data_IF_866735636175
#
_entry.id   IF_866735636175
#
_cell.length_a   1.000
_cell.length_b   1.000
_cell.length_c   1.000
_cell.angle_alpha   90.00
_cell.angle_beta   90.00
_cell.angle_gamma   90.00
#
_symmetry.space_group_name_H-M   'P 1'
#
loop_
_entity.id
_entity.type
_entity.pdbx_description
1 polymer ?
#
# COMPACT_ATOMS: atom_id res chain seq x y z
N UNK A 1 -34.69 73.37 -11.14
CA UNK A 1 -33.57 72.92 -11.70
C UNK A 1 -32.93 71.64 -10.85
N UNK A 2 -33.60 70.35 -10.88
CA UNK A 2 -33.69 69.38 -10.61
C UNK A 2 -32.61 68.53 -11.02
N UNK A 3 -31.36 68.16 -9.80
CA UNK A 3 -30.42 67.15 -9.81
C UNK A 3 -30.61 65.69 -9.42
N UNK A 4 -30.74 65.10 -10.31
CA UNK A 4 -30.97 63.52 -10.23
C UNK A 4 -29.75 62.76 -9.94
N UNK A 5 -30.02 62.25 -8.95
CA UNK A 5 -28.32 61.20 -8.47
C UNK A 5 -28.74 60.24 -8.50
N UNK A 6 -28.28 59.25 -9.66
CA UNK A 6 -27.63 58.39 -9.97
C UNK A 6 -27.30 57.10 -9.06
N UNK A 7 -27.83 56.53 -8.39
CA UNK A 7 -27.03 55.45 -7.57
C UNK A 7 -26.51 54.39 -8.47
N UNK A 8 -24.86 54.14 -7.97
CA UNK A 8 -24.77 52.56 -8.92
C UNK A 8 -24.99 51.77 -8.31
N UNK A 9 -25.67 50.31 -9.19
CA UNK A 9 -26.37 49.27 -8.27
C UNK A 9 -25.08 48.60 -8.36
N UNK A 10 -24.48 48.07 -7.34
CA UNK A 10 -24.05 47.39 -7.21
C UNK A 10 -24.29 45.78 -7.45
N UNK A 11 -23.59 45.10 -8.07
CA UNK A 11 -24.03 43.65 -8.59
C UNK A 11 -23.31 43.05 -7.85
N UNK A 12 -23.69 42.27 -6.65
CA UNK A 12 -22.65 41.25 -5.60
C UNK A 12 -22.92 39.45 -6.95
N UNK A 13 -21.86 39.55 -7.36
CA UNK A 13 -21.87 38.63 -8.18
C UNK A 13 -21.51 37.27 -6.71
N UNK A 14 -22.19 36.87 -6.32
CA UNK A 14 -22.42 35.10 -5.61
C UNK A 14 -21.70 34.33 -6.59
N UNK A 15 -20.52 34.15 -6.46
CA UNK A 15 -19.34 32.87 -6.13
C UNK A 15 -19.70 32.03 -5.75
N UNK A 16 -20.69 31.22 -5.99
CA UNK A 16 -20.83 29.43 -5.23
C UNK A 16 -19.84 28.83 -5.87
N UNK A 17 -18.57 28.89 -4.69
CA UNK A 17 -17.46 28.07 -4.46
C UNK A 17 -18.22 26.70 -4.67
N UNK A 18 -18.87 25.91 -5.33
CA UNK A 18 -18.84 24.06 -5.28
C UNK A 18 -17.67 23.88 -4.62
N UNK A 19 -17.16 23.54 -3.76
CA UNK A 19 -16.18 22.55 -3.15
C UNK A 19 -16.92 21.45 -3.49
N UNK A 20 -16.67 20.69 -4.62
CA UNK A 20 -16.39 19.85 -4.81
C UNK A 20 -15.81 18.58 -4.09
N UNK A 21 -16.18 18.23 -2.73
CA UNK A 21 -15.30 17.52 -1.84
C UNK A 21 -15.14 16.11 -2.70
N UNK A 22 -13.92 16.23 -3.19
CA UNK A 22 -13.83 14.01 -3.83
C UNK A 22 -13.74 13.38 -2.23
N UNK A 23 -14.95 12.45 -2.49
CA UNK A 23 -15.06 11.61 -1.66
C UNK A 23 -14.31 10.23 -1.82
N UNK A 24 -12.99 10.03 -1.54
CA UNK A 24 -12.31 9.35 -1.43
C UNK A 24 -13.02 8.31 -0.35
N UNK A 25 -13.56 7.10 -1.02
CA UNK A 25 -13.96 6.35 -0.07
C UNK A 25 -13.76 4.80 -0.43
N UNK A 26 -13.53 3.95 0.80
CA UNK A 26 -13.71 3.06 1.44
C UNK A 26 -15.19 1.88 1.18
N UNK A 27 -15.11 1.20 0.13
CA UNK A 27 -16.21 -0.14 -0.01
C UNK A 27 -15.97 -0.85 0.57
N UNK A 28 -17.24 -1.57 1.69
CA UNK A 28 -17.04 -2.81 2.02
C UNK A 28 -17.32 -4.06 0.45
N UNK A 29 -16.58 -5.12 0.57
CA UNK A 29 -16.67 -6.07 -0.29
C UNK A 29 -17.99 -6.69 0.12
N UNK A 30 -18.93 -7.11 -0.42
CA UNK A 30 -20.34 -7.43 -0.05
C UNK A 30 -20.24 -8.80 0.06
N UNK A 31 -19.06 -9.66 -0.37
CA UNK A 31 -18.49 -11.51 0.08
C UNK A 31 -17.91 -11.13 0.32
N UNK A 32 -17.12 -10.30 1.27
CA UNK A 32 -15.94 -10.75 2.06
C UNK A 32 -16.62 -11.92 2.93
N UNK A 33 -14.99 -12.45 3.60
CA UNK A 33 -15.22 -13.93 4.05
C UNK A 33 -16.13 -13.81 5.46
N UNK A 34 -16.79 -14.49 6.06
CA UNK A 34 -16.56 -13.77 7.75
C UNK A 34 -14.89 -14.45 8.48
N UNK A 35 -14.57 -13.82 9.45
CA UNK A 35 -13.84 -13.97 10.45
C UNK A 35 -13.46 -12.78 11.27
N UNK A 36 -13.03 -13.25 12.93
CA UNK A 36 -12.85 -12.30 13.88
C UNK A 36 -12.28 -10.96 13.00
N UNK A 37 -11.08 -11.72 12.25
CA UNK A 37 -9.83 -9.90 11.92
C UNK A 37 -8.87 -11.16 10.85
N UNK A 38 -9.35 -10.34 9.90
CA UNK A 38 -8.14 -10.75 8.93
C UNK A 38 -6.64 -9.64 9.26
N UNK A 39 -5.62 -10.45 9.32
CA UNK A 39 -4.60 -10.31 9.82
C UNK A 39 -3.77 -9.78 8.64
N UNK A 40 -4.11 -10.27 7.57
CA UNK A 40 -3.05 -9.82 5.97
C UNK A 40 -3.83 -9.49 5.27
N UNK A 41 -3.51 -8.82 3.95
CA UNK A 41 -3.68 -9.05 2.42
C UNK A 41 -2.88 -8.56 1.66
N UNK A 42 -2.83 -9.38 0.87
CA UNK A 42 -1.92 -9.08 -0.33
C UNK A 42 -2.64 -9.37 -1.84
N UNK A 43 -2.59 -7.99 -1.96
CA UNK A 43 -2.97 -8.34 -3.96
C UNK A 43 -1.90 -7.99 -4.77
N UNK A 44 -1.50 -9.04 -6.14
CA UNK A 44 -0.26 -8.94 -6.76
C UNK A 44 -0.88 -7.88 -7.76
N UNK A 45 -2.45 -7.37 -8.22
CA UNK A 45 -2.87 -6.31 -8.59
C UNK A 45 -4.13 -6.45 -8.66
N UNK A 46 -5.10 -5.41 -9.01
CA UNK A 46 -6.65 -5.11 -8.54
C UNK A 46 -7.33 -6.07 -8.47
N UNK A 47 -7.64 -7.07 -9.49
CA UNK A 47 -7.87 -8.43 -9.20
C UNK A 47 -7.76 -9.84 -8.69
N UNK A 48 -6.27 -10.17 -8.53
CA UNK A 48 -5.90 -10.99 -7.90
C UNK A 48 -5.35 -10.60 -6.61
N UNK A 49 -5.89 -11.73 -5.85
CA UNK A 49 -5.60 -10.94 -3.88
C UNK A 49 -5.55 -12.16 -3.25
N UNK A 50 -5.22 -12.21 -2.17
CA UNK A 50 -5.12 -13.46 -1.07
C UNK A 50 -5.31 -12.38 -0.10
N UNK A 51 -5.97 -13.27 1.20
CA UNK A 51 -5.88 -12.59 2.44
C UNK A 51 -5.97 -13.94 3.90
N UNK A 52 -5.14 -13.58 4.49
CA UNK A 52 -5.14 -14.68 5.56
C UNK A 52 -5.77 -14.45 7.35
N UNK A 53 -6.17 -15.02 8.28
CA UNK A 53 -6.81 -14.58 9.22
C UNK A 53 -6.31 -15.73 10.25
N UNK A 54 -6.60 -15.26 12.28
CA UNK A 54 -6.50 -15.81 12.94
C UNK A 54 -7.28 -17.41 13.38
N UNK A 55 -7.78 -17.86 12.01
CA UNK A 55 -8.70 -19.26 12.12
C UNK A 55 -8.05 -19.71 11.59
N UNK A 56 -6.67 -19.61 11.37
CA UNK A 56 -5.90 -20.66 10.23
C UNK A 56 -6.33 -20.56 8.79
N UNK A 57 -7.35 -19.56 8.27
CA UNK A 57 -7.78 -19.42 7.03
C UNK A 57 -6.77 -18.87 6.30
N UNK A 58 -7.06 -19.20 5.05
CA UNK A 58 -6.37 -18.28 3.95
C UNK A 58 -7.62 -18.63 2.63
N UNK A 59 -7.91 -17.33 2.21
CA UNK A 59 -8.72 -16.89 1.05
C UNK A 59 -7.92 -16.49 -0.40
N UNK A 60 -8.62 -16.31 -1.83
CA UNK A 60 -8.13 -16.16 -2.58
C UNK A 60 -9.50 -15.29 -3.34
N UNK A 61 -9.12 -14.52 -4.38
CA UNK A 61 -10.03 -13.69 -5.16
C UNK A 61 -9.22 -13.49 -6.75
N UNK A 62 -10.11 -13.25 -7.94
CA UNK A 62 -9.04 -13.28 -9.25
C UNK A 62 -10.16 -12.07 -10.10
N UNK A 63 -11.02 -11.91 -8.71
CA UNK A 63 -12.19 -10.66 -9.52
C UNK A 63 -12.38 -9.55 -8.78
N UNK A 64 -11.39 -9.25 -8.05
CA UNK A 64 -10.74 -7.90 -6.97
C UNK A 64 -11.56 -7.69 -5.74
N UNK A 65 -11.91 -9.37 -5.26
CA UNK A 65 -12.95 -9.87 -3.83
C UNK A 65 -14.33 -9.28 -4.23
N UNK A 66 -14.33 -9.38 -5.68
CA UNK A 66 -16.53 -9.37 -5.72
C UNK A 66 -16.87 -10.81 -5.46
N UNK A 67 -16.01 -12.12 -5.69
CA UNK A 67 -15.97 -13.08 -4.93
C UNK A 67 -14.54 -14.12 -4.26
N UNK A 68 -14.89 -14.68 -3.04
CA UNK A 68 -13.68 -15.15 -2.30
C UNK A 68 -13.74 -16.65 -2.27
N UNK A 69 -12.53 -17.22 -2.87
CA UNK A 69 -12.27 -19.06 -2.59
C UNK A 69 -11.62 -19.29 -1.12
N UNK A 70 -11.51 -20.77 -0.38
CA UNK A 70 -11.30 -20.97 0.80
C UNK A 70 -10.13 -21.43 0.07
N UNK A 71 -8.89 -21.56 0.33
CA UNK A 71 -7.93 -22.43 -0.42
C UNK A 71 -7.23 -23.12 0.60
N UNK A 72 -7.10 -22.54 2.16
CA UNK A 72 -6.85 -23.40 3.17
C UNK A 72 -6.99 -22.94 4.60
N UNK A 73 -7.55 -23.77 5.59
CA UNK A 73 -8.24 -23.87 6.89
C UNK A 73 -7.29 -25.02 7.27
N UNK A 74 -6.89 -24.60 8.55
CA UNK A 74 -5.63 -24.98 9.78
C UNK A 74 -6.10 -24.50 11.43
N UNK A 75 -6.81 -24.94 11.26
CA UNK A 75 -7.87 -24.80 12.55
C UNK A 75 -7.01 -24.25 13.75
N UNK A 76 -5.61 -24.85 13.82
CA UNK A 76 -4.43 -25.11 14.65
C UNK A 76 -3.74 -23.56 14.76
N UNK A 77 -3.72 -23.08 13.57
CA UNK A 77 -3.02 -22.17 13.59
C UNK A 77 -3.44 -20.75 13.30
N UNK A 78 -2.19 -19.89 13.45
CA UNK A 78 -2.52 -18.24 13.31
C UNK A 78 -2.05 -17.79 12.35
N UNK A 79 -2.52 -17.27 11.23
CA UNK A 79 -1.98 -16.72 10.00
C UNK A 79 -1.54 -14.88 10.40
N UNK A 80 -0.69 -13.82 10.59
CA UNK A 80 -0.40 -13.08 10.26
C UNK A 80 0.27 -12.18 9.43
N UNK A 81 0.94 -13.09 8.24
CA UNK A 81 1.31 -12.64 6.89
C UNK A 81 1.23 -13.28 5.77
N UNK A 82 1.13 -12.10 5.02
CA UNK A 82 0.79 -13.43 3.54
C UNK A 82 1.79 -12.41 2.22
N UNK A 83 2.10 -13.08 1.55
CA UNK A 83 2.60 -12.47 0.16
C UNK A 83 2.62 -13.39 -0.94
N UNK A 84 3.04 -12.82 -2.45
CA UNK A 84 3.22 -13.73 -3.48
C UNK A 84 3.96 -13.08 -3.80
N UNK A 85 5.25 -14.00 -5.07
CA UNK A 85 5.88 -13.27 -6.32
C UNK A 85 5.73 -13.28 -7.14
N UNK A 86 4.58 -13.88 -7.74
CA UNK A 86 3.66 -14.27 -8.72
C UNK A 86 2.00 -15.01 -8.62
N UNK A 87 1.47 -15.47 -9.64
CA UNK A 87 0.20 -15.58 -9.18
C UNK A 87 0.12 -17.24 -8.72
N UNK A 88 1.53 -18.10 -8.97
CA UNK A 88 2.03 -18.85 -8.56
C UNK A 88 1.99 -19.66 -7.14
N UNK A 89 3.72 -18.66 -6.96
CA UNK A 89 4.55 -18.73 -5.72
C UNK A 89 4.04 -17.64 -4.67
N UNK A 90 4.09 -18.23 -3.57
CA UNK A 90 3.54 -17.79 -2.33
C UNK A 90 4.16 -18.06 -1.00
N UNK A 91 3.96 -17.20 0.31
CA UNK A 91 3.85 -17.43 1.19
C UNK A 91 3.26 -17.20 2.57
N UNK A 92 2.78 -17.71 3.64
CA UNK A 92 2.03 -17.28 4.74
C UNK A 92 2.70 -17.52 5.77
N UNK A 93 3.20 -16.46 6.83
CA UNK A 93 3.89 -16.66 7.73
C UNK A 93 2.49 -16.73 9.12
N UNK A 94 2.87 -17.38 10.28
CA UNK A 94 2.14 -18.18 11.17
C UNK A 94 2.84 -17.72 12.39
N UNK A 95 2.21 -17.33 13.68
CA UNK A 95 2.72 -17.14 14.79
C UNK A 95 3.44 -17.99 15.50
N UNK A 96 3.36 -19.20 15.26
CA UNK A 96 3.76 -20.49 15.94
C UNK A 96 3.20 -20.74 17.22
N UNK A 97 4.06 -21.37 17.90
CA UNK A 97 2.62 -21.80 19.41
C UNK A 97 2.49 -20.72 20.38
N UNK A 98 1.52 -21.04 21.07
CA UNK A 98 1.47 -20.12 21.93
C UNK A 98 1.10 -18.71 22.26
N UNK A 99 1.13 -18.25 20.75
CA UNK A 99 0.45 -17.16 20.45
C UNK A 99 -0.85 -17.06 20.22
N UNK A 100 -1.64 -16.26 20.62
CA UNK A 100 -3.31 -16.11 20.26
C UNK A 100 -3.62 -17.12 20.26
N UNK A 101 -3.39 -18.22 20.82
CA UNK A 101 -4.34 -19.78 21.03
C UNK A 101 -3.91 -20.51 20.14
N UNK A 102 -2.62 -20.65 19.29
CA UNK A 102 -2.30 -20.85 18.22
C UNK A 102 -1.15 -22.23 18.89
N UNK A 103 -1.65 -24.00 18.32
CA UNK A 103 -0.85 -24.79 19.10
C UNK A 103 0.03 -25.48 17.61
N UNK A 104 -0.23 -25.17 16.36
CA UNK A 104 0.92 -25.00 15.38
C UNK A 104 1.86 -24.71 15.58
N UNK A 105 3.61 -25.63 15.38
CA UNK A 105 4.54 -25.83 15.19
C UNK A 105 5.13 -25.11 13.90
N UNK A 106 4.39 -24.73 12.87
CA UNK A 106 4.94 -24.47 11.36
C UNK A 106 4.89 -22.77 11.67
N UNK A 107 6.04 -22.17 11.11
CA UNK A 107 6.04 -20.81 11.65
C UNK A 107 5.66 -20.31 9.84
N UNK A 108 6.15 -20.63 8.40
CA UNK A 108 5.81 -20.94 7.31
C UNK A 108 5.17 -21.54 6.71
N UNK A 109 4.29 -21.06 5.62
CA UNK A 109 3.73 -21.82 4.61
C UNK A 109 3.88 -21.55 3.35
N UNK A 110 4.34 -22.63 2.10
CA UNK A 110 4.24 -22.02 1.03
C UNK A 110 2.83 -22.88 -0.17
N UNK A 111 3.19 -21.73 -1.26
CA UNK A 111 2.46 -22.49 -2.24
C UNK A 111 3.18 -22.56 -3.33
N UNK A 112 3.04 -23.28 -4.65
CA UNK A 112 3.83 -23.12 -5.74
C UNK A 112 2.77 -23.21 -7.07
N UNK A 113 1.23 -22.91 -6.27
CA UNK A 113 0.28 -23.26 -7.33
C UNK A 113 -0.96 -22.50 -7.41
N UNK A 114 -0.35 -21.27 -6.93
CA UNK A 114 -1.19 -20.16 -6.69
C UNK A 114 -2.50 -20.26 -5.43
N UNK A 115 -1.87 -21.02 -4.32
CA UNK A 115 -2.71 -21.37 -2.86
C UNK A 115 -3.71 -22.77 -3.39
N UNK A 116 -3.85 -23.34 -4.42
CA UNK A 116 -4.86 -24.87 -4.98
C UNK A 116 -4.08 -25.64 -3.35
N UNK A 117 -2.91 -25.83 -3.47
CA UNK A 117 -2.02 -26.37 -1.93
C UNK A 117 -1.16 -25.45 -1.45
N UNK A 118 -1.23 -25.79 -0.26
CA UNK A 118 -0.54 -25.54 1.00
C UNK A 118 0.36 -26.04 1.93
N UNK A 119 1.74 -26.09 2.04
CA UNK A 119 2.85 -27.16 2.71
C UNK A 119 3.37 -26.24 3.53
N UNK A 120 3.74 -26.64 4.50
CA UNK A 120 4.42 -25.76 5.82
C UNK A 120 6.30 -25.83 5.11
N UNK A 121 6.57 -24.83 5.74
CA UNK A 121 8.30 -24.51 5.23
C UNK A 121 8.80 -24.83 6.35
N UNK A 122 9.99 -25.57 6.49
CA UNK A 122 10.97 -25.76 7.77
C UNK A 122 12.63 -25.73 7.66
N UNK A 123 12.37 -25.74 6.61
CA UNK A 123 14.13 -26.03 6.06
C UNK A 123 15.07 -24.67 6.17
N UNK A 124 15.29 -24.37 7.28
CA UNK A 124 16.04 -22.99 7.69
C UNK A 124 17.58 -22.45 7.56
N UNK A 125 18.65 -22.22 6.82
CA UNK A 125 19.92 -22.18 6.52
C UNK A 125 19.54 -21.02 8.29
N UNK A 126 20.23 -21.46 9.66
CA UNK A 126 20.56 -21.35 10.35
C UNK A 126 19.21 -21.34 11.77
N UNK A 127 18.92 -20.29 12.61
CA UNK A 127 17.93 -21.29 13.74
C UNK A 127 16.31 -20.84 13.27
N UNK A 128 15.43 -22.03 13.44
CA UNK A 128 14.48 -21.70 13.12
C UNK A 128 13.46 -20.78 14.05
N UNK A 129 13.04 -19.68 13.06
CA UNK A 129 11.96 -18.89 13.87
C UNK A 129 10.91 -19.01 14.19
N UNK A 130 10.62 -18.50 15.41
CA UNK A 130 9.15 -18.89 16.48
C UNK A 130 8.07 -18.70 15.95
N UNK A 131 8.06 -17.47 14.75
CA UNK A 131 6.32 -16.95 14.02
C UNK A 131 6.90 -16.06 13.10
N UNK A 132 6.03 -16.18 11.89
CA UNK A 132 6.38 -15.15 11.17
C UNK A 132 5.14 -13.90 11.32
N UNK A 133 5.21 -12.55 11.32
CA UNK A 133 4.30 -11.58 11.38
C UNK A 133 4.14 -10.38 10.47
N UNK A 134 5.32 -10.27 9.90
CA UNK A 134 5.71 -9.37 8.68
C UNK A 134 6.12 -10.22 7.41
N UNK A 135 5.53 -9.84 6.28
CA UNK A 135 6.50 -10.82 5.22
C UNK A 135 6.11 -9.58 4.09
N UNK A 136 7.48 -9.22 3.14
CA UNK A 136 7.52 -8.20 1.94
C UNK A 136 7.98 -9.09 1.31
N UNK A 137 7.79 -9.22 -0.36
CA UNK A 137 8.17 -9.18 -1.21
C UNK A 137 8.95 -8.30 -2.04
N UNK A 138 9.85 -8.23 -2.42
CA UNK A 138 11.12 -7.00 -2.50
C UNK A 138 10.98 -7.09 -4.70
N UNK A 139 11.50 -8.63 -4.78
CA UNK A 139 11.41 -8.61 -6.80
C UNK A 139 10.89 -10.32 -6.49
N UNK A 140 11.38 -10.37 -7.93
CA UNK A 140 10.90 -12.17 -8.19
C UNK A 140 11.27 -12.91 -7.98
N UNK A 141 12.64 -12.51 -6.99
CA UNK A 141 13.07 -13.92 -6.54
C UNK A 141 13.63 -13.55 -4.53
N UNK A 142 13.48 -11.97 -4.19
CA UNK A 142 13.45 -11.64 -2.87
C UNK A 142 11.99 -11.17 -2.24
N UNK A 143 12.31 -12.07 -1.18
CA UNK A 143 10.96 -12.11 -0.14
C UNK A 143 11.75 -11.96 1.19
N UNK A 144 11.45 -11.00 2.11
CA UNK A 144 12.09 -10.87 3.73
C UNK A 144 10.92 -10.90 4.36
N UNK A 145 11.02 -11.64 5.85
CA UNK A 145 10.42 -11.37 6.69
C UNK A 145 11.10 -11.46 8.33
N UNK A 146 9.46 -10.93 9.15
CA UNK A 146 10.38 -11.02 10.80
C UNK A 146 9.20 -11.65 11.49
N UNK A 147 9.50 -11.88 12.63
CA UNK A 147 8.74 -12.31 14.06
C UNK A 147 8.79 -12.56 15.13
N UNK A 148 8.71 -12.82 16.53
CA UNK A 148 7.03 -12.54 16.37
C UNK A 148 6.53 -11.48 17.31
N UNK A 149 5.24 -11.45 17.63
CA UNK A 149 4.81 -10.29 18.59
C UNK A 149 5.25 -10.32 20.12
N UNK A 150 5.28 -11.71 20.65
CA UNK A 150 5.92 -11.96 21.71
C UNK A 150 7.46 -12.40 22.11
N UNK A 151 8.04 -12.32 20.75
CA UNK A 151 9.07 -12.67 20.65
C UNK A 151 9.60 -14.14 21.02
N UNK A 152 10.58 -14.87 20.82
CA UNK A 152 11.95 -14.02 20.26
C UNK A 152 12.20 -13.54 19.23
N UNK A 153 12.39 -12.27 18.80
CA UNK A 153 12.81 -11.44 17.43
C UNK A 153 13.48 -12.55 16.27
N UNK A 154 12.77 -12.85 15.60
CA UNK A 154 13.80 -13.17 14.06
C UNK A 154 13.20 -12.57 12.71
N UNK A 155 14.88 -12.23 11.98
CA UNK A 155 14.64 -11.96 10.31
C UNK A 155 14.67 -12.91 9.31
N UNK A 156 14.07 -12.87 8.49
CA UNK A 156 14.32 -14.56 8.18
C UNK A 156 14.01 -13.97 6.25
N UNK A 157 14.93 -14.29 5.21
CA UNK A 157 14.84 -14.05 4.13
C UNK A 157 15.27 -14.98 2.96
N UNK A 158 14.82 -14.86 1.33
CA UNK A 158 15.06 -15.74 0.51
C UNK A 158 15.49 -14.64 -0.44
N UNK A 159 16.14 -15.32 -1.15
CA UNK A 159 16.90 -13.99 -2.42
C UNK A 159 17.11 -15.31 -4.01
N UNK A 160 16.28 -16.59 -3.89
CA UNK A 160 16.47 -17.01 -5.08
C UNK A 160 14.69 -17.83 -5.22
N UNK A 161 13.90 -17.23 -4.90
CA UNK A 161 12.67 -17.24 -5.10
C UNK A 161 11.73 -18.20 -4.23
N UNK A 162 12.49 -18.07 -3.10
CA UNK A 162 11.67 -19.58 -2.10
C UNK A 162 12.50 -20.74 -1.83
N UNK A 163 13.38 -20.94 -2.71
CA UNK A 163 14.14 -22.33 -2.35
C UNK A 163 14.74 -22.53 -1.55
N UNK A 164 15.73 -21.66 -1.22
CA UNK A 164 16.79 -21.75 0.68
C UNK A 164 15.95 -20.21 1.43
N UNK A 165 15.66 -20.32 2.17
CA UNK A 165 15.21 -19.65 3.65
C UNK A 165 16.37 -19.49 4.75
N UNK A 166 16.98 -18.09 4.32
CA UNK A 166 18.11 -17.84 5.67
C UNK A 166 17.20 -17.15 7.24
N UNK A 167 17.72 -17.45 8.19
CA UNK A 167 17.22 -17.08 9.58
C UNK A 167 17.76 -16.38 10.60
N UNK A 168 17.58 -15.31 10.63
CA UNK A 168 18.80 -14.66 11.48
C UNK A 168 17.97 -14.48 13.38
N UNK A 169 18.55 -14.74 14.25
CA UNK A 169 18.15 -14.35 15.47
C UNK A 169 18.41 -12.89 16.08
N UNK A 170 17.21 -11.67 16.21
CA UNK A 170 17.63 -10.72 16.50
C UNK A 170 17.22 -10.29 17.67
N UNK A 171 17.38 -11.41 18.66
CA UNK A 171 16.85 -10.71 20.37
C UNK A 171 18.21 -9.71 20.58
N UNK A 172 19.31 -9.69 20.14
CA UNK A 172 20.69 -8.40 20.71
C UNK A 172 19.94 -7.23 20.08
N UNK A 173 18.76 -7.17 19.10
CA UNK A 173 18.08 -5.60 18.83
C UNK A 173 16.93 -5.38 19.00
N UNK A 174 16.76 -6.52 19.43
CA UNK A 174 15.00 -6.07 19.32
C UNK A 174 14.25 -7.28 20.56
N UNK A 175 13.05 -7.59 21.29
CA UNK A 175 12.51 -8.67 21.78
C UNK A 175 12.13 -9.21 21.00
N UNK A 176 11.31 -8.55 20.24
CA UNK A 176 9.73 -8.96 19.48
C UNK A 176 10.10 -8.09 18.32
N UNK A 177 9.63 -8.55 16.80
CA UNK A 177 9.13 -8.07 15.28
C UNK A 177 8.13 -8.33 14.83
N UNK A 178 7.49 -7.26 14.29
CA UNK A 178 5.76 -7.29 13.75
C UNK A 178 5.52 -7.10 12.69
N UNK A 179 6.34 -5.54 12.17
CA UNK A 179 6.16 -5.57 10.58
C UNK A 179 7.61 -5.33 9.69
N UNK A 180 7.62 -5.16 8.26
CA UNK A 180 8.60 -4.50 7.78
C UNK A 180 8.55 -4.14 6.60
N UNK A 181 9.56 -2.54 6.31
CA UNK A 181 9.40 -2.01 4.51
C UNK A 181 10.84 -2.21 4.57
N UNK A 182 11.09 -2.70 3.29
CA UNK A 182 12.10 -2.30 2.75
C UNK A 182 11.86 -1.89 1.48
N UNK A 183 12.83 -0.67 1.10
CA UNK A 183 12.75 0.06 -0.26
C UNK A 183 13.49 -0.79 -1.19
N UNK A 184 14.51 -1.20 -1.26
CA UNK A 184 14.86 -2.45 -1.78
C UNK A 184 15.95 -3.37 -1.25
N UNK A 185 16.49 -4.43 -1.32
CA UNK A 185 17.36 -5.43 -1.02
C UNK A 185 18.47 -4.92 0.36
N UNK A 186 18.77 -3.86 -0.13
CA UNK A 186 19.61 -3.58 1.29
C UNK A 186 19.00 -2.97 2.42
N UNK A 187 18.54 -1.78 1.60
CA UNK A 187 17.63 -0.96 3.05
C UNK A 187 16.36 -0.72 3.19
N UNK A 188 16.22 -0.99 4.59
CA UNK A 188 14.82 -0.90 5.10
C UNK A 188 14.61 -1.28 6.38
N UNK A 189 13.88 -0.81 6.85
CA UNK A 189 13.58 -0.86 8.65
C UNK A 189 12.56 -2.36 8.52
N UNK A 190 12.57 -2.58 9.94
CA UNK A 190 11.75 -3.44 10.79
C UNK A 190 11.30 -2.99 12.02
N UNK A 191 10.33 -3.11 12.73
CA UNK A 191 9.35 -2.67 13.55
C UNK A 191 8.85 -3.42 14.92
N UNK A 192 8.98 -3.17 16.11
CA UNK A 192 8.50 -4.00 17.24
C UNK A 192 8.98 -3.93 18.80
N UNK A 193 9.33 -4.34 19.72
CA UNK A 193 9.28 -3.97 21.09
C UNK A 193 10.38 -4.13 21.23
N UNK A 194 10.98 -3.71 22.69
CA UNK A 194 12.34 -3.66 23.52
C UNK A 194 12.15 -4.83 24.49
N UNK A 195 11.06 -5.19 24.79
CA UNK A 195 10.49 -6.23 25.78
C UNK A 195 9.01 -7.06 25.11
N UNK A 196 9.44 -8.26 25.63
CA UNK A 196 8.06 -9.55 24.97
C UNK A 196 7.22 -9.09 26.24
N UNK A 197 7.05 -8.38 27.21
CA UNK A 197 6.68 -8.40 28.29
C UNK A 197 5.83 -6.69 28.03
N UNK A 198 4.30 -6.78 28.01
CA UNK A 198 4.02 -5.60 27.57
C UNK A 198 4.30 -4.21 28.24
N UNK A 199 3.92 -4.52 29.69
CA UNK A 199 4.02 -3.23 30.54
C UNK A 199 5.64 -2.61 30.43
N UNK A 200 6.93 -3.43 30.23
CA UNK A 200 8.21 -2.94 30.31
C UNK A 200 8.57 -3.09 29.08
N UNK A 201 7.90 -2.80 27.90
CA UNK A 201 7.76 -2.62 26.60
C UNK A 201 7.78 -0.63 25.90
N UNK A 202 8.84 -0.82 24.95
CA UNK A 202 8.72 0.43 24.38
C UNK A 202 8.84 0.25 22.86
N UNK A 203 7.91 0.96 21.90
CA UNK A 203 8.19 0.68 20.88
C UNK A 203 9.84 0.94 20.17
N UNK A 204 10.32 0.25 18.92
CA UNK A 204 11.41 -0.03 18.47
C UNK A 204 11.14 0.20 16.54
N UNK A 205 12.33 1.07 16.27
CA UNK A 205 12.49 0.82 14.78
C UNK A 205 14.23 0.65 14.79
N UNK A 206 14.00 -0.11 13.54
CA UNK A 206 15.76 -0.76 13.45
C UNK A 206 15.74 -0.16 12.07
N UNK A 207 17.11 0.04 11.52
CA UNK A 207 17.49 0.26 9.89
C UNK A 207 18.23 -0.86 9.41
N UNK A 208 18.65 -0.88 8.52
CA UNK A 208 19.58 -1.82 8.16
C UNK A 208 19.95 -1.51 6.82
N UNK A 209 21.13 -1.28 6.21
CA UNK A 209 21.84 -0.55 4.63
C UNK A 209 22.56 -1.63 4.61
N UNK A 210 22.44 -3.32 4.35
CA UNK A 210 23.00 -4.77 3.83
C UNK A 210 22.34 -5.49 3.92
N UNK A 211 21.12 -5.42 4.00
CA UNK A 211 19.94 -6.68 3.92
C UNK A 211 20.26 -7.34 4.63
N UNK A 212 20.19 -7.07 5.97
CA UNK A 212 19.64 -7.42 7.29
C UNK A 212 21.14 -8.24 7.91
N UNK A 213 22.10 -8.01 7.48
CA UNK A 213 22.95 -8.05 8.06
C UNK A 213 24.17 -7.52 9.50
N UNK A 214 23.50 -6.14 9.30
CA UNK A 214 23.94 -4.98 10.72
C UNK A 214 22.65 -4.38 10.72
N UNK A 215 22.16 -4.11 11.74
CA UNK A 215 21.09 -3.20 12.11
C UNK A 215 21.10 -2.30 13.24
N UNK A 216 20.66 -0.93 12.80
CA UNK A 216 20.94 0.18 13.48
C UNK A 216 19.39 0.58 14.75
N UNK A 217 19.44 1.13 15.31
CA UNK A 217 18.83 1.47 15.85
C UNK A 217 18.29 3.18 16.10
N UNK A 218 17.06 3.03 14.92
CA UNK A 218 16.92 4.53 14.89
C UNK A 218 15.95 5.33 15.76
N UNK A 219 14.84 4.37 16.29
CA UNK A 219 14.25 5.51 17.18
C UNK A 219 13.79 4.12 18.20
N UNK A 220 13.52 4.34 19.65
CA UNK A 220 12.94 3.94 20.98
C UNK A 220 12.30 5.10 21.70
N UNK A 221 10.78 4.51 21.46
CA UNK A 221 10.08 5.44 22.41
C UNK A 221 10.47 5.90 23.81
N UNK A 222 9.57 6.86 24.03
CA UNK A 222 9.40 7.28 25.45
C UNK A 222 9.06 6.81 26.71
N UNK A 223 7.45 6.21 25.85
CA UNK A 223 6.41 5.29 26.97
C UNK A 223 6.66 4.01 26.75
N UNK A 224 6.79 3.28 28.39
CA UNK A 224 5.78 2.32 28.30
C UNK A 224 5.24 1.90 27.78
N UNK A 225 5.13 0.33 27.49
CA UNK A 225 3.38 -0.03 26.80
C UNK A 225 3.29 -0.18 25.68
N UNK A 226 4.21 0.51 24.91
CA UNK A 226 3.86 -0.09 23.38
C UNK A 226 4.88 -0.95 22.63
N UNK A 227 4.25 -1.01 21.61
CA UNK A 227 4.58 -1.79 20.38
C UNK A 227 4.81 -0.85 19.19
N UNK A 228 5.70 -1.14 18.28
CA UNK A 228 5.44 -0.47 16.80
C UNK A 228 4.95 -1.59 16.03
N UNK A 229 3.83 -1.78 15.50
CA UNK A 229 2.91 -2.46 14.99
C UNK A 229 2.57 -2.80 13.50
N UNK A 230 3.01 -1.76 12.96
CA UNK A 230 2.69 -1.81 11.17
C UNK A 230 3.50 -0.15 10.80
N UNK A 231 3.96 -1.01 9.81
CA UNK A 231 5.38 0.13 9.03
C UNK A 231 4.95 0.77 7.82
N UNK A 232 4.97 1.71 7.12
CA UNK A 232 4.10 2.01 5.95
C UNK A 232 5.22 3.37 5.14
N UNK A 233 5.60 3.35 4.42
CA UNK A 233 6.32 4.05 3.48
C UNK A 233 5.39 4.40 1.99
N UNK A 234 4.54 6.03 2.17
CA UNK A 234 4.08 6.29 0.90
C UNK A 234 4.82 6.93 -0.38
N UNK A 235 6.57 7.23 0.02
CA UNK A 235 7.00 7.68 -0.62
C UNK A 235 8.25 7.52 -0.14
N UNK A 236 9.36 7.67 -0.59
CA UNK A 236 11.04 7.44 -0.19
C UNK A 236 11.03 7.73 0.90
N UNK A 237 10.84 9.37 1.19
CA UNK A 237 11.26 10.24 2.40
C UNK A 237 10.20 10.30 3.08
N UNK A 238 8.93 10.26 3.50
CA UNK A 238 8.08 10.22 4.21
C UNK A 238 7.30 8.35 4.56
N UNK A 239 7.43 8.32 6.07
CA UNK A 239 7.46 6.87 6.29
C UNK A 239 6.68 7.20 8.24
N UNK A 240 5.59 6.37 8.25
CA UNK A 240 5.11 6.34 9.34
C UNK A 240 4.73 4.87 10.04
N UNK A 241 4.89 4.84 11.57
CA UNK A 241 4.85 3.59 12.55
C UNK A 241 3.38 3.23 13.30
N UNK A 242 3.02 2.58 13.33
CA UNK A 242 1.67 2.45 14.32
C UNK A 242 1.96 2.11 15.26
N UNK A 243 1.83 3.08 16.35
CA UNK A 243 1.99 2.28 17.63
C UNK A 243 0.43 1.45 18.69
N UNK A 244 0.84 0.17 19.02
CA UNK A 244 0.06 -0.28 19.43
C UNK A 244 0.24 0.07 21.47
N UNK A 245 -0.81 0.53 21.94
CA UNK A 245 -0.59 0.82 23.31
C UNK A 245 -1.80 -0.04 24.16
N UNK A 246 -2.19 -0.77 25.09
CA UNK A 246 -3.03 -1.50 25.88
C UNK A 246 -3.62 -0.56 26.62
N UNK A 247 -4.54 -0.48 27.18
CA UNK A 247 -5.46 0.32 28.23
C UNK A 247 -5.03 1.79 28.85
N UNK A 248 -3.84 2.44 27.90
CA UNK A 248 -3.75 3.52 28.26
C UNK A 248 -3.79 5.03 27.06
N UNK A 249 -3.73 6.04 27.33
CA UNK A 249 -3.98 7.13 26.89
C UNK A 249 -2.73 8.02 27.15
N UNK A 250 -2.63 9.29 26.31
CA UNK A 250 -2.66 9.28 25.19
C UNK A 250 -2.04 8.56 24.25
N UNK A 251 -2.51 7.89 22.83
CA UNK A 251 -1.99 7.36 21.99
C UNK A 251 -0.91 8.38 20.76
N UNK A 252 -0.38 7.73 20.20
CA UNK A 252 0.73 8.38 19.28
C UNK A 252 1.14 7.46 18.34
N UNK A 253 1.66 7.66 17.42
CA UNK A 253 2.35 7.32 16.00
C UNK A 253 3.38 7.89 16.29
N UNK A 254 4.61 7.30 15.06
CA UNK A 254 6.37 7.73 14.61
C UNK A 254 5.85 7.93 12.90
N UNK A 255 6.63 9.16 12.85
CA UNK A 255 6.64 9.60 11.64
C UNK A 255 8.38 10.21 11.14
N UNK A 256 8.64 9.92 9.84
CA UNK A 256 9.48 10.52 9.51
C UNK A 256 9.28 10.96 7.70
N UNK A 257 10.34 12.36 7.83
CA UNK A 257 9.84 12.45 6.24
C UNK A 257 11.15 13.05 5.57
N UNK A 258 12.57 12.10 6.26
CA UNK A 258 13.96 12.31 5.66
C UNK A 258 14.09 11.12 4.60
N UNK A 259 13.65 9.80 4.87
CA UNK A 259 13.28 8.71 4.65
C UNK A 259 14.50 7.47 5.75
N UNK A 260 13.70 8.52 7.14
CA UNK A 260 13.86 7.33 8.02
C UNK A 260 15.31 7.35 8.93
N UNK A 261 15.72 8.46 8.25
CA UNK A 261 17.34 9.37 9.45
C UNK A 261 16.84 10.28 10.81
N UNK A 262 15.41 10.36 10.17
CA UNK A 262 15.19 10.94 11.82
C UNK A 262 13.79 10.20 12.15
N UNK A 263 13.50 10.37 13.25
CA UNK A 263 11.83 9.79 12.88
C UNK A 263 11.72 10.20 14.53
N UNK A 264 10.08 10.91 14.85
CA UNK A 264 8.82 11.58 15.19
C UNK A 264 8.07 11.30 15.70
N UNK A 265 7.62 11.45 17.23
CA UNK A 265 6.34 11.10 18.03
C UNK A 265 5.54 11.68 17.91
N UNK A 266 4.23 11.48 17.39
CA UNK A 266 3.10 12.23 16.92
C UNK A 266 2.17 12.31 18.00
N UNK A 267 1.44 12.75 18.40
CA UNK A 267 -0.11 12.73 18.48
C UNK A 267 -0.76 12.05 17.82
N UNK A 268 -1.48 10.71 18.07
CA UNK A 268 -2.74 10.71 17.22
C UNK A 268 -4.14 11.07 17.82
N UNK A 269 -4.50 10.80 19.31
CA UNK A 269 -5.27 10.52 20.20
C UNK A 269 -5.41 11.46 21.45
N UNK A 270 -6.02 12.11 22.38
CA UNK A 270 -5.84 12.13 23.68
C UNK A 270 -6.52 10.96 24.33
N UNK A 271 -7.51 10.19 23.72
CA UNK A 271 -8.73 9.27 24.15
C UNK A 271 -8.00 8.36 23.50
N UNK A 272 -7.96 6.68 24.74
CA UNK A 272 -7.54 5.31 24.39
C UNK A 272 -8.68 4.97 22.94
N UNK A 273 -7.36 4.61 22.02
CA UNK A 273 -7.61 3.39 20.61
C UNK A 273 -6.85 2.62 20.66
N UNK A 274 -7.22 1.76 20.65
CA UNK A 274 -6.04 0.20 20.20
C UNK A 274 -5.67 0.54 19.05
N UNK A 275 -4.87 0.92 18.65
CA UNK A 275 -3.96 0.96 17.63
C UNK A 275 -3.76 -0.03 16.66
N UNK A 276 -3.54 -0.29 15.29
CA UNK A 276 -2.78 -1.32 14.57
C UNK A 276 -2.40 -1.22 13.50
N UNK A 277 -3.29 -0.94 12.45
CA UNK A 277 -3.52 -0.90 11.03
C UNK A 277 -2.91 0.43 11.14
N UNK A 278 -1.85 0.81 10.11
CA UNK A 278 -1.47 2.20 9.59
C UNK A 278 -1.26 2.13 8.24
N UNK A 279 -1.77 2.97 7.04
CA UNK A 279 -1.14 2.94 5.65
C UNK A 279 -1.57 4.81 5.16
N UNK A 280 -0.62 4.68 4.38
CA UNK A 280 -0.66 6.10 3.72
C UNK A 280 -0.86 5.95 2.01
N UNK A 281 -1.70 6.29 1.23
CA UNK A 281 -1.56 6.80 0.05
C UNK A 281 -0.85 7.23 -0.70
N UNK A 282 -0.62 8.34 -0.10
CA UNK A 282 0.61 9.79 -0.45
C UNK A 282 0.83 10.06 0.69
N UNK A 283 2.16 11.49 1.11
CA UNK A 283 2.18 11.89 2.33
C UNK A 283 1.40 12.60 2.55
N UNK A 284 0.43 13.00 2.34
CA UNK A 284 -0.29 13.66 3.47
C UNK A 284 -1.79 13.11 3.66
N UNK A 285 -2.17 11.92 2.83
CA UNK A 285 -3.51 11.37 3.05
C UNK A 285 -3.49 9.42 3.21
N UNK A 286 -3.66 9.51 4.70
CA UNK A 286 -3.66 8.59 5.11
C UNK A 286 -4.87 7.68 6.18
N UNK A 287 -4.64 6.60 7.25
CA UNK A 287 -6.17 6.14 8.12
C UNK A 287 -4.66 5.20 9.08
N UNK A 288 -5.60 5.26 9.78
CA UNK A 288 -5.13 4.02 11.61
C UNK A 288 -6.35 3.54 11.65
N UNK A 289 -6.15 2.37 11.53
CA UNK A 289 -7.08 1.27 12.62
C UNK A 289 -6.54 0.64 13.53
N UNK A 290 -7.95 0.12 13.78
CA UNK A 290 -7.36 -0.66 15.49
C UNK A 290 -8.18 -1.69 15.97
N UNK A 291 -7.91 -2.55 16.25
CA UNK A 291 -8.68 -4.09 17.30
C UNK A 291 -9.56 -3.63 17.90
N UNK A 292 -10.24 -2.26 17.24
CA UNK A 292 -11.69 -1.73 18.14
C UNK A 292 -12.84 -1.63 17.48
N UNK A 293 -14.12 -1.88 18.53
CA UNK A 293 -15.39 -1.58 17.54
C UNK A 293 -15.42 0.23 16.91
N UNK A 294 -14.77 0.87 17.18
CA UNK A 294 -14.34 2.17 16.82
C UNK A 294 -13.91 2.31 15.12
N UNK A 295 -14.60 3.15 14.15
CA UNK A 295 -14.07 2.84 13.32
C UNK A 295 -12.80 3.61 13.13
N UNK A 296 -12.07 3.25 11.73
CA UNK A 296 -10.97 3.73 11.03
C UNK A 296 -10.89 5.51 11.45
N UNK A 297 -9.57 5.96 11.51
CA UNK A 297 -9.41 7.47 11.59
C UNK A 297 -8.71 7.58 10.58
N UNK A 298 -8.95 8.67 9.71
CA UNK A 298 -8.40 9.37 8.05
C UNK A 298 -7.92 10.94 8.85
N UNK A 299 -6.58 11.19 8.73
CA UNK A 299 -6.16 11.98 8.11
C UNK A 299 -5.56 12.84 6.08
N UNK A 300 -5.82 13.75 6.70
CA UNK A 300 -5.72 14.70 4.97
C UNK A 300 -4.23 15.69 4.80
N UNK A 301 -3.60 15.71 6.03
CA UNK A 301 -2.45 16.63 6.34
C UNK A 301 -1.02 15.77 6.72
N UNK A 302 -0.89 14.45 6.70
CA UNK A 302 -0.16 13.51 6.73
C UNK A 302 0.29 13.48 8.39
N UNK A 303 -1.48 12.99 9.33
CA UNK A 303 -1.48 13.20 10.27
C UNK A 303 -0.73 14.36 11.54
N UNK A 304 -1.23 15.56 11.14
CA UNK A 304 -1.19 16.90 11.87
C UNK A 304 -2.43 16.86 12.36
N UNK A 305 -3.27 16.50 12.03
CA UNK A 305 -5.09 16.35 12.46
C UNK A 305 -5.73 14.91 11.94
N UNK A 306 -6.98 14.26 12.72
CA UNK A 306 -7.49 12.89 12.41
C UNK A 306 -8.74 13.49 12.81
N UNK A 307 -9.68 12.58 11.96
CA UNK A 307 -10.93 12.69 12.28
C UNK A 307 -11.47 11.05 11.76
N UNK A 308 -12.59 10.56 12.48
CA UNK A 308 -13.40 9.94 12.14
C UNK A 308 -13.77 9.02 10.90
N UNK A 309 -13.32 8.01 9.96
CA UNK A 309 -13.83 7.49 8.98
C UNK A 309 -14.81 7.00 8.91
N UNK A 310 -15.54 7.20 7.99
CA UNK A 310 -16.91 6.07 8.13
C UNK A 310 -17.04 4.66 7.76
N UNK A 311 -16.04 4.17 8.00
CA UNK A 311 -15.54 2.84 7.36
C UNK A 311 -14.39 2.15 8.53
N UNK A 312 -14.99 0.63 8.43
CA UNK A 312 -13.72 0.08 8.83
C UNK A 312 -13.69 -0.62 10.73
N UNK A 313 -13.64 -1.75 10.94
CA UNK A 313 -13.29 -1.88 12.24
C UNK A 313 -12.51 -3.27 12.50
N UNK A 314 -11.98 -3.09 13.56
CA UNK A 314 -10.63 -3.70 13.52
C UNK A 314 -9.17 -3.65 12.04
N UNK A 315 -9.24 -3.39 11.30
CA UNK A 315 -8.69 -2.78 10.47
C UNK A 315 -7.09 -2.69 11.06
N UNK A 316 -6.04 -3.56 9.70
CA UNK A 316 -4.98 -4.20 10.30
C UNK A 316 -3.99 -3.84 9.03
N UNK A 317 -4.45 -4.24 7.77
CA UNK A 317 -3.27 -3.97 7.06
C UNK A 317 -4.27 -3.19 6.09
N UNK A 318 -3.38 -2.07 5.39
CA UNK A 318 -3.48 -1.60 4.03
C UNK A 318 -2.47 -1.67 3.05
N UNK A 319 -3.12 -1.71 1.38
CA UNK A 319 -2.39 -1.54 0.98
C UNK A 319 -2.54 -0.93 -0.36
N UNK A 320 -1.59 -0.13 -0.74
CA UNK A 320 -2.30 0.62 -2.04
C UNK A 320 -1.49 0.56 -3.19
N UNK A 321 -1.88 0.34 -4.13
CA UNK A 321 -0.83 0.58 -5.85
C UNK A 321 -0.90 2.23 -6.58
N UNK A 322 0.07 1.78 -7.46
CA UNK A 322 0.37 3.30 -7.66
C UNK A 322 -0.33 3.93 -8.89
N UNK A 323 -1.95 3.25 -9.39
CA UNK A 323 -2.96 4.00 -9.75
C UNK A 323 -3.89 4.49 -9.21
N UNK A 324 -3.40 4.99 -7.46
CA UNK A 324 -4.59 4.64 -6.53
C UNK A 324 -5.47 4.29 -5.97
N UNK A 325 -5.87 2.98 -6.60
CA UNK A 325 -6.56 2.08 -5.64
C UNK A 325 -5.73 1.59 -4.24
N UNK A 326 -6.80 0.92 -3.77
CA UNK A 326 -6.35 0.32 -2.85
C UNK A 326 -7.38 -0.95 -2.01
N UNK A 327 -6.43 -1.72 -0.59
CA UNK A 327 -7.25 -2.78 -0.37
C UNK A 327 -6.94 -2.48 1.08
N UNK A 328 -7.95 -2.83 1.99
CA UNK A 328 -7.67 -3.08 3.31
C UNK A 328 -8.01 -4.24 4.21
N UNK A 329 -7.90 -4.96 5.11
CA UNK A 329 -8.68 -5.56 5.90
C UNK A 329 -8.60 -5.70 7.39
N UNK A 330 -9.67 -6.23 8.29
CA UNK A 330 -10.28 -5.99 9.55
C UNK A 330 -10.98 -7.35 9.46
N UNK A 331 -12.15 -6.57 10.50
CA UNK A 331 -13.49 -7.51 10.59
C UNK A 331 -14.09 -7.93 8.25
N UNK A 332 -13.93 -6.97 7.76
CA UNK A 332 -14.06 -7.02 6.47
C UNK A 332 -13.02 -7.01 5.54
N UNK A 333 -13.64 -7.12 4.34
CA UNK A 333 -12.60 -6.09 3.30
C UNK A 333 -13.25 -5.13 2.39
N UNK A 334 -12.23 -4.32 2.50
CA UNK A 334 -12.70 -3.24 1.78
C UNK A 334 -11.82 -2.67 0.73
N UNK A 335 -12.41 -2.35 -0.42
CA UNK A 335 -11.71 -1.52 -1.80
C UNK A 335 -11.67 -0.08 -1.41
N UNK A 336 -10.35 0.57 -1.42
CA UNK A 336 -10.68 1.74 -1.82
C UNK A 336 -10.32 2.09 -3.26
N UNK A 337 -11.35 2.55 -3.47
CA UNK A 337 -11.83 3.14 -4.89
C UNK A 337 -11.59 5.40 -4.84
N UNK A 338 -10.72 5.78 -5.81
CA UNK A 338 -11.36 7.26 -6.19
C UNK A 338 -12.67 7.30 -6.53
N UNK A 339 -13.52 8.38 -6.09
CA UNK A 339 -14.35 8.34 -5.97
C UNK A 339 -15.07 9.07 -7.75
N UNK A 340 -14.37 8.57 -8.60
CA UNK A 340 -14.53 9.02 -9.95
C UNK A 340 -15.44 7.78 -10.31
N UNK A 341 -15.26 6.69 -9.91
CA UNK A 341 -16.05 5.39 -10.27
C UNK A 341 -17.22 5.18 -9.62
N UNK A 342 -17.98 5.76 -8.69
CA UNK A 342 -19.06 5.66 -7.92
C UNK A 342 -20.41 5.99 -8.48
N UNK A 343 -20.49 6.58 -9.51
CA UNK A 343 -21.69 7.74 -9.95
C UNK A 343 -22.03 7.14 -11.34
N UNK A 344 -21.95 6.05 -11.78
CA UNK A 344 -22.90 4.80 -13.14
C UNK A 344 -24.29 5.33 -12.93
N UNK A 345 -24.50 6.32 -13.24
CA UNK A 345 -25.88 7.10 -13.54
C UNK A 345 -25.57 8.37 -14.65
N UNK A 346 -25.51 7.80 -16.17
CA UNK A 346 -25.69 8.12 -17.18
C UNK A 346 -24.59 9.26 -17.17
N UNK A 347 -23.84 9.38 -16.58
CA UNK A 347 -22.45 10.50 -17.51
C UNK A 347 -21.29 10.00 -17.66
N UNK A 348 -20.76 9.93 -18.47
CA UNK A 348 -19.40 9.63 -18.51
C UNK A 348 -18.34 9.90 -17.85
N UNK A 349 -17.70 8.62 -16.85
CA UNK A 349 -16.57 9.21 -16.34
C UNK A 349 -15.07 8.82 -16.73
N UNK A 350 -14.43 10.07 -16.96
CA UNK A 350 -13.00 9.65 -17.60
C UNK A 350 -12.07 9.65 -16.16
N UNK A 351 -11.21 8.67 -16.21
CA UNK A 351 -10.26 9.22 -15.08
C UNK A 351 -9.61 10.05 -14.68
N UNK A 352 -9.14 10.27 -13.53
CA UNK A 352 -8.23 11.41 -12.99
C UNK A 352 -6.97 11.66 -13.80
N UNK A 353 -6.62 10.74 -14.25
CA UNK A 353 -5.30 10.41 -14.79
C UNK A 353 -5.28 9.24 -16.05
N UNK A 354 -5.99 9.74 -17.33
CA UNK A 354 -6.59 9.10 -18.56
C UNK A 354 -5.52 8.58 -19.20
N UNK A 355 -4.03 9.14 -18.85
CA UNK A 355 -2.54 8.79 -19.58
C UNK A 355 -1.51 8.58 -18.63
N UNK A 356 -1.13 7.46 -18.27
CA UNK A 356 -0.27 7.09 -17.30
C UNK A 356 1.26 7.11 -18.21
N UNK A 357 2.19 6.65 -18.10
CA UNK A 357 3.98 6.01 -18.39
C UNK A 357 4.11 5.19 -17.06
N UNK A 358 5.17 3.88 -17.29
CA UNK A 358 5.99 3.02 -16.29
C UNK A 358 6.82 2.56 -17.00
N UNK A 359 8.23 2.24 -16.94
CA UNK A 359 8.44 3.17 -15.93
C UNK A 359 8.60 4.67 -16.53
N UNK A 360 8.61 6.04 -15.16
CA UNK A 360 8.72 7.16 -15.10
C UNK A 360 9.75 7.96 -14.26
N UNK A 361 10.99 8.00 -14.36
CA UNK A 361 11.27 8.41 -15.30
C UNK A 361 11.84 6.62 -16.29
N UNK A 362 12.39 7.00 -17.50
CA UNK A 362 12.49 5.81 -18.33
C UNK A 362 14.17 5.90 -19.16
N UNK A 363 14.38 4.48 -19.57
CA UNK A 363 15.66 4.48 -20.48
C UNK A 363 15.76 2.98 -21.06
N UNK A 364 15.56 3.19 -22.44
CA UNK A 364 15.29 4.68 -23.37
C UNK A 364 13.65 4.10 -23.78
N UNK A 365 12.87 3.23 -22.87
CA UNK A 365 11.52 2.51 -23.45
C UNK A 365 10.66 2.53 -22.31
N UNK A 366 9.39 3.36 -22.06
CA UNK A 366 8.37 3.27 -21.27
C UNK A 366 6.78 2.61 -22.07
N UNK A 367 6.23 1.80 -21.30
CA UNK A 367 4.85 1.52 -21.24
C UNK A 367 3.40 2.82 -21.20
N UNK A 368 2.88 3.30 -21.76
CA UNK A 368 1.76 4.19 -21.90
C UNK A 368 0.94 3.64 -21.96
N UNK A 369 0.21 3.77 -21.13
CA UNK A 369 -1.57 3.56 -20.64
C UNK A 369 -2.79 4.49 -21.26
N UNK A 370 -3.33 4.22 -22.13
CA UNK A 370 -4.18 5.28 -22.18
C UNK A 370 -5.65 5.00 -22.24
N UNK A 371 -6.54 6.03 -21.48
CA UNK A 371 -7.67 5.86 -21.55
C UNK A 371 -8.37 6.45 -22.67
N UNK A 372 -9.07 5.50 -23.20
CA UNK A 372 -10.41 5.98 -24.27
C UNK A 372 -11.41 6.16 -23.69
N UNK A 373 -12.13 7.21 -23.54
CA UNK A 373 -13.42 7.72 -22.85
C UNK A 373 -14.43 6.99 -24.17
N UNK A 374 -14.07 7.16 -25.27
CA UNK A 374 -15.07 7.53 -26.46
C UNK A 374 -14.94 6.13 -27.59
N UNK A 375 -15.43 5.73 -27.89
CA UNK A 375 -15.26 5.28 -29.69
C UNK A 375 -15.30 5.95 -30.19
N UNK A 376 -14.24 6.08 -31.16
CA UNK A 376 -13.82 6.96 -32.77
C UNK A 376 -12.56 7.00 -32.79
N UNK A 377 -12.30 8.37 -33.16
CA UNK A 377 -10.87 9.09 -33.58
C UNK A 377 -10.16 9.08 -31.92
N UNK A 378 -8.72 8.56 -32.16
CA UNK A 378 -7.95 8.73 -31.01
C UNK A 378 -6.70 8.75 -31.63
N UNK A 379 -5.65 10.43 -31.51
CA UNK A 379 -4.31 10.83 -31.78
C UNK A 379 -3.85 10.46 -30.15
N UNK A 380 -2.29 9.82 -30.80
CA UNK A 380 -1.65 9.53 -29.27
C UNK A 380 -0.18 10.39 -29.67
N UNK A 381 0.17 11.20 -29.95
CA UNK A 381 1.45 11.67 -29.62
C UNK A 381 2.66 11.93 -28.62
N UNK A 382 3.49 12.14 -28.88
CA UNK A 382 4.71 12.65 -27.75
C UNK A 382 5.12 14.03 -28.33
N UNK A 383 5.25 14.99 -27.54
CA UNK A 383 5.50 16.31 -27.94
C UNK A 383 6.68 16.75 -26.66
N UNK A 384 7.77 17.63 -27.05
CA UNK A 384 8.57 18.22 -26.47
C UNK A 384 8.05 19.08 -25.64
N UNK A 385 8.87 20.18 -24.44
CA UNK A 385 8.62 21.06 -23.98
C UNK A 385 8.49 22.12 -24.51
N UNK A 386 8.45 22.42 -25.85
CA UNK A 386 8.33 23.67 -26.71
C UNK A 386 7.04 23.42 -27.30
N UNK A 387 5.93 22.00 -27.14
CA UNK A 387 4.74 21.93 -27.38
C UNK A 387 4.92 21.06 -28.82
N UNK A 388 6.36 20.63 -29.97
CA UNK A 388 6.58 20.54 -30.87
C UNK A 388 6.06 18.88 -30.81
N UNK A 389 5.47 18.07 -31.90
CA UNK A 389 5.22 16.56 -31.56
C UNK A 389 6.49 16.14 -32.54
N UNK A 390 7.00 15.36 -31.40
CA UNK A 390 8.09 14.26 -31.83
C UNK A 390 7.99 13.03 -32.51
N UNK A 391 6.67 12.70 -31.73
CA UNK A 391 6.57 10.93 -32.13
C UNK A 391 4.88 11.12 -32.25
N UNK A 392 4.61 10.31 -33.49
CA UNK A 392 3.41 9.75 -33.62
C UNK A 392 3.15 8.43 -32.57
N UNK A 393 2.32 7.78 -31.83
CA UNK A 393 2.34 6.99 -31.28
C UNK A 393 1.20 6.01 -31.47
N UNK A 394 0.27 6.88 -32.02
CA UNK A 394 -1.12 5.68 -31.98
C UNK A 394 -1.88 7.00 -33.27
N UNK A 395 -2.84 6.60 -34.00
CA UNK A 395 -3.70 7.59 -34.91
C UNK A 395 -4.71 6.86 -35.69
N UNK A 396 -6.17 6.38 -35.26
CA UNK A 396 -6.90 5.59 -35.93
C UNK A 396 -8.48 5.72 -35.09
N UNK A 397 -9.08 4.78 -35.35
CA UNK A 397 -10.29 4.43 -34.59
C UNK A 397 -10.38 3.70 -33.72
N UNK A 398 -10.60 3.86 -32.68
CA UNK A 398 -10.82 3.07 -31.36
C UNK A 398 -12.80 2.39 -31.65
N UNK A 399 -12.72 1.18 -31.64
CA UNK A 399 -14.47 0.81 -31.95
C UNK A 399 -15.26 0.54 -30.33
N UNK A 400 -14.35 0.37 -29.32
CA UNK A 400 -14.59 0.55 -27.70
C UNK A 400 -14.51 1.79 -27.05
N UNK A 401 -15.30 2.45 -26.79
CA UNK A 401 -15.39 3.33 -25.69
C UNK A 401 -14.85 2.85 -24.42
N UNK A 402 -14.45 3.66 -22.98
CA UNK A 402 -14.47 3.27 -22.18
C UNK A 402 -13.15 1.91 -21.56
N UNK A 403 -12.13 2.08 -22.46
CA UNK A 403 -11.15 0.74 -22.49
C UNK A 403 -9.35 1.34 -22.42
N UNK A 404 -9.00 0.68 -21.97
CA UNK A 404 -7.51 1.09 -21.77
C UNK A 404 -6.68 0.71 -23.04
N UNK A 405 -5.78 1.81 -23.65
CA UNK A 405 -4.96 0.93 -24.75
C UNK A 405 -3.32 1.00 -24.54
N UNK A 406 -3.10 -0.29 -24.37
CA UNK A 406 -1.36 0.16 -24.11
C UNK A 406 -0.26 0.54 -25.21
N UNK A 407 0.32 1.20 -25.08
CA UNK A 407 1.21 1.25 -25.96
C UNK A 407 2.48 1.42 -25.43
N UNK A 408 3.56 1.20 -26.21
CA UNK A 408 5.06 1.48 -26.13
C UNK A 408 5.49 2.50 -26.55
N UNK A 409 6.40 3.52 -26.22
CA UNK A 409 7.14 4.38 -27.01
C UNK A 409 8.92 4.12 -26.40
N UNK A 410 9.84 3.93 -27.41
CA UNK A 410 11.12 3.58 -27.01
C UNK A 410 12.01 4.85 -26.97
N UNK A 411 11.69 6.01 -27.30
CA UNK A 411 12.21 7.13 -26.98
C UNK A 411 13.07 7.75 -28.25
N UNK A 412 12.21 7.22 -29.27
CA UNK A 412 12.94 7.33 -31.03
C UNK A 412 11.45 8.60 -31.35
N UNK A 413 12.21 9.39 -32.22
CA UNK A 413 11.21 10.15 -32.89
C UNK A 413 10.97 9.71 -33.96
N UNK A 414 9.40 10.43 -34.90
CA UNK A 414 9.10 9.45 -36.09
C UNK A 414 10.50 9.02 -37.02
N UNK A 415 11.17 10.12 -37.43
CA UNK A 415 12.21 9.66 -38.40
C UNK A 415 13.38 8.43 -37.96
N UNK A 416 12.79 7.97 -36.17
CA UNK A 416 13.83 6.85 -36.12
C UNK A 416 14.74 7.90 -35.51
N UNK A 417 15.51 8.72 -34.98
CA UNK A 417 15.91 9.23 -34.22
C UNK A 417 16.34 9.28 -32.52
N UNK A 418 17.14 8.63 -32.11
CA UNK A 418 16.97 9.16 -30.58
C UNK A 418 16.79 10.46 -30.00
N UNK A 419 15.93 10.21 -29.11
CA UNK A 419 15.76 11.95 -28.11
C UNK A 419 16.73 12.30 -27.22
N UNK A 420 16.72 13.43 -26.85
CA UNK A 420 17.88 13.55 -25.91
C UNK A 420 16.88 13.33 -24.20
N UNK A 421 17.95 13.36 -23.47
CA UNK A 421 17.61 13.15 -21.68
C UNK A 421 16.51 14.66 -21.86
N UNK A 422 15.45 14.15 -21.30
CA UNK A 422 14.73 15.47 -21.02
C UNK A 422 13.49 15.28 -20.36
N UNK A 423 12.47 16.25 -20.16
CA UNK A 423 11.05 16.09 -20.46
C UNK A 423 10.12 15.97 -21.44
N UNK A 424 9.32 15.30 -21.51
CA UNK A 424 8.51 15.08 -23.04
C UNK A 424 6.63 14.89 -22.37
N UNK A 425 5.56 15.06 -23.07
CA UNK A 425 4.57 15.32 -22.77
C UNK A 425 3.59 14.24 -23.66
N UNK A 426 3.07 13.04 -23.15
CA UNK A 426 2.28 12.02 -24.27
C UNK A 426 0.86 13.27 -24.38
N UNK A 427 0.19 13.33 -25.20
CA UNK A 427 -0.77 14.38 -25.67
C UNK A 427 -1.83 13.25 -26.21
N UNK A 428 -2.85 12.73 -26.10
CA UNK A 428 -4.32 11.90 -26.57
C UNK A 428 -5.14 13.08 -26.68
N UNK A 429 -6.01 12.99 -27.72
CA UNK A 429 -6.53 13.61 -28.27
C UNK A 429 -8.04 12.50 -28.90
N UNK A 430 -9.10 12.63 -27.84
CA UNK A 430 -10.53 11.70 -28.47
C UNK A 430 -11.42 12.76 -28.42
N UNK A 431 -12.13 12.75 -29.84
CA UNK A 431 -13.19 13.66 -29.95
C UNK A 431 -13.25 14.87 -29.05
N UNK A 432 -14.17 15.55 -28.64
CA UNK A 432 -13.76 16.51 -27.62
C UNK A 432 -12.75 16.78 -26.67
N UNK A 433 -11.99 15.33 -26.11
CA UNK A 433 -11.50 15.48 -24.99
C UNK A 433 -9.98 15.09 -25.39
N UNK A 434 -9.04 16.18 -24.63
CA UNK A 434 -7.44 16.50 -24.60
C UNK A 434 -6.89 16.25 -23.10
N UNK A 435 -6.09 15.13 -23.51
CA UNK A 435 -5.17 14.95 -22.30
C UNK A 435 -3.78 15.05 -22.34
N UNK A 436 -3.20 15.27 -21.29
CA UNK A 436 -1.60 15.64 -21.64
C UNK A 436 -0.69 14.74 -20.10
N UNK A 437 0.22 14.32 -20.14
CA UNK A 437 0.93 13.25 -18.88
C UNK A 437 2.22 13.94 -19.42
N UNK A 438 3.24 14.46 -18.33
CA UNK A 438 4.65 14.16 -18.48
C UNK A 438 5.27 12.96 -17.90
N UNK A 439 6.59 12.89 -18.94
CA UNK A 439 7.05 11.91 -18.96
C UNK A 439 8.47 12.19 -18.98
N UNK A 440 9.53 11.63 -18.70
CA UNK A 440 11.09 11.77 -18.42
C UNK A 440 11.85 10.61 -18.86
N UNK A 441 12.52 11.11 -19.63
CA UNK A 441 13.56 10.33 -20.70
C UNK A 441 15.22 10.67 -20.11
N UNK A 442 15.74 9.63 -19.46
CA UNK A 442 17.19 9.11 -19.05
C UNK A 442 18.11 8.72 -20.29
N UNK A 443 19.09 9.05 -19.94
CA UNK A 443 19.57 8.34 -20.53
C UNK A 443 21.10 7.74 -19.97
#
# INVERSE_FOLDING_TARGET
>A
MDIIFSRPRVFLLFILCFSFSQTNQWIELPNSPEASRFNDIYFLNNNLGWTANGWGQIYFTDDGGSTWALQMEQGETHFRAITFLDDLRGWAGAVGIGEFGSADSNNLYKTVDGGVSWSPYNEFIGPTPGGICGIQKLDFNTVYGVGRVRGPAFFIKTEDGGQNWISYNMSQYSASLIDLYFFNRDTGFVVGATSTEHENSNAIVLRTMDGGQNWETMIITSRFGEKAWKINFPSSSTGYVSLQRNYEAPIYFIKTTDGGEFWEEKLFLEDYYFVQGIGFINDTLGWIGGNSSNPTYVTGDGGETWSSADFGSRVNRFQFFENGEGFSCGRKIYKFTNALEIFSNGNKIIPEYPVINYPNPFNPETTILVYIPESGHVDVSVLDISGRKVRQLFFGDVYEGETWKKIIWNGLNDDHNRMVSGVYFCQVINGSSLFSHRMVLLK
#
